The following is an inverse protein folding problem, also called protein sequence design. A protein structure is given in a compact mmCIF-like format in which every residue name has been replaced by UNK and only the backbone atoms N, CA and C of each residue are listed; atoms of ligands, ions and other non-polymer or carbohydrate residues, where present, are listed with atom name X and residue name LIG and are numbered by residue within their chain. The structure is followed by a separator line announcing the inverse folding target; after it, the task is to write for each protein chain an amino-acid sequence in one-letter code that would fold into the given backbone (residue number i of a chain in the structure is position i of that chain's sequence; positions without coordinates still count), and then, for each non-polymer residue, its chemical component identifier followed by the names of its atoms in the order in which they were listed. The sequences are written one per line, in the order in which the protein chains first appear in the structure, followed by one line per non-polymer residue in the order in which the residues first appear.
data_IF_474713601396
#
_entry.id   IF_474713601396
#
_cell.length_a   1.000
_cell.length_b   1.000
_cell.length_c   1.000
_cell.angle_alpha   90.00
_cell.angle_beta   90.00
_cell.angle_gamma   90.00
#
_symmetry.space_group_name_H-M   'P 1'
#
loop_
_entity.id
_entity.type
_entity.pdbx_description
1 polymer ?
#
# COMPACT_ATOMS: atom_id res chain seq x y z
N UNK A 1 14.71 3.65 23.04
CA UNK A 1 16.09 4.09 22.69
C UNK A 1 16.42 2.99 21.37
N UNK A 2 16.36 2.88 20.27
CA UNK A 2 17.14 2.23 19.15
C UNK A 2 18.83 2.68 19.02
N UNK A 3 19.28 1.54 19.69
CA UNK A 3 21.47 2.22 19.61
C UNK A 3 20.99 1.35 18.04
N UNK A 4 21.08 1.87 16.80
CA UNK A 4 22.18 1.70 15.53
C UNK A 4 23.74 1.55 16.32
N UNK A 5 24.16 0.47 16.35
CA UNK A 5 25.50 0.21 16.50
C UNK A 5 26.29 0.90 16.13
N UNK A 6 27.56 1.96 15.95
CA UNK A 6 28.62 2.27 15.49
C UNK A 6 28.45 3.20 14.50
N UNK A 7 27.22 3.45 14.38
CA UNK A 7 27.03 4.65 13.47
C UNK A 7 26.26 5.99 14.08
N UNK A 8 26.72 6.40 14.97
CA UNK A 8 26.65 7.39 15.56
C UNK A 8 25.55 8.50 15.79
N UNK A 9 24.04 7.95 15.54
CA UNK A 9 23.03 8.16 15.17
C UNK A 9 22.13 7.56 16.92
N UNK A 10 22.50 8.31 18.10
CA UNK A 10 21.58 8.27 18.89
C UNK A 10 20.25 8.81 19.13
N UNK A 11 19.24 8.04 18.93
CA UNK A 11 18.09 9.02 19.10
C UNK A 11 17.73 9.51 20.89
N UNK A 12 18.19 10.66 20.73
CA UNK A 12 17.99 11.05 22.18
C UNK A 12 16.54 11.12 22.85
N UNK A 13 16.37 10.99 24.16
CA UNK A 13 14.95 10.98 24.72
C UNK A 13 13.80 12.09 24.46
N UNK A 14 14.73 13.15 23.88
CA UNK A 14 14.09 14.51 22.89
C UNK A 14 13.24 13.82 21.90
N UNK A 15 13.46 12.53 21.18
CA UNK A 15 12.72 12.47 19.82
C UNK A 15 11.99 11.11 20.46
N UNK A 16 11.51 10.62 21.67
CA UNK A 16 10.79 10.13 22.14
C UNK A 16 9.42 10.87 22.30
N UNK A 17 9.92 11.73 22.75
CA UNK A 17 9.08 12.91 23.03
C UNK A 17 7.94 13.56 21.77
N UNK A 18 8.82 13.75 20.73
CA UNK A 18 8.60 14.39 19.43
C UNK A 18 7.83 13.30 19.26
N UNK A 19 7.85 11.88 19.09
CA UNK A 19 6.83 11.06 18.55
C UNK A 19 5.30 11.34 19.35
N UNK A 20 5.56 11.77 20.84
CA UNK A 20 4.77 11.38 21.36
C UNK A 20 3.68 13.23 21.25
N UNK A 21 4.17 14.01 21.04
CA UNK A 21 3.73 15.05 20.08
C UNK A 21 3.48 15.37 18.71
N UNK A 22 3.30 14.14 17.91
CA UNK A 22 2.42 14.38 16.63
C UNK A 22 1.07 13.72 16.60
N UNK A 23 0.53 14.77 17.17
CA UNK A 23 -0.73 15.12 17.33
C UNK A 23 -0.80 15.92 16.36
N UNK A 24 -1.42 15.20 14.87
CA UNK A 24 -1.49 16.46 13.67
C UNK A 24 -0.70 16.49 13.01
N UNK A 25 -0.47 15.63 12.01
CA UNK A 25 0.49 15.79 10.80
C UNK A 25 -0.49 17.01 9.67
N UNK A 26 0.06 18.20 9.49
CA UNK A 26 -0.98 18.90 9.06
C UNK A 26 -0.66 18.30 7.50
N UNK A 27 -1.39 17.39 7.73
CA UNK A 27 -1.65 16.98 5.90
C UNK A 27 -1.74 18.21 5.17
N UNK A 28 -1.15 18.93 3.85
CA UNK A 28 -1.84 19.54 3.04
C UNK A 28 -2.01 18.96 1.90
N UNK A 29 -4.44 18.67 1.87
CA UNK A 29 -4.33 18.25 0.87
C UNK A 29 -4.47 18.82 -0.40
N UNK A 30 -4.12 18.07 -1.63
CA UNK A 30 -4.90 18.86 -2.70
C UNK A 30 -6.36 19.47 -3.10
N UNK A 31 -7.35 19.57 -2.09
CA UNK A 31 -8.32 20.21 -1.78
C UNK A 31 -8.34 20.51 -0.08
N UNK A 32 -10.01 21.25 -0.04
CA UNK A 32 -10.02 21.85 0.96
C UNK A 32 -10.10 20.83 2.60
N UNK A 33 -10.23 19.73 2.09
CA UNK A 33 -10.54 18.03 3.14
C UNK A 33 -10.16 16.59 2.31
N UNK A 34 -9.71 15.84 3.20
CA UNK A 34 -9.15 14.52 2.98
C UNK A 34 -10.30 13.76 3.54
N UNK A 35 -10.73 12.68 2.46
CA UNK A 35 -11.45 11.43 2.51
C UNK A 35 -11.21 10.31 2.50
N UNK A 36 -11.29 8.86 3.32
CA UNK A 36 -10.40 7.59 2.61
C UNK A 36 -11.81 6.95 2.88
N UNK A 37 -12.43 6.06 2.26
CA UNK A 37 -13.34 5.23 1.72
C UNK A 37 -12.58 3.68 2.12
N UNK A 38 -13.76 2.58 1.62
CA UNK A 38 -13.04 1.39 1.91
C UNK A 38 -13.68 0.62 0.88
N UNK A 39 -13.08 -0.22 0.10
CA UNK A 39 -13.95 -1.19 -0.64
C UNK A 39 -14.15 -2.65 0.42
N UNK A 40 -14.38 -3.58 -0.54
CA UNK A 40 -14.50 -4.81 0.33
C UNK A 40 -13.65 -5.48 0.91
N UNK A 41 -12.32 -5.36 0.45
CA UNK A 41 -11.19 -6.57 0.40
C UNK A 41 -10.37 -6.02 2.10
N UNK A 42 -10.54 -5.01 2.21
CA UNK A 42 -9.66 -5.04 3.67
C UNK A 42 -10.08 -3.60 4.60
N UNK A 43 -11.32 -3.92 5.13
CA UNK A 43 -12.11 -2.27 5.49
C UNK A 43 -11.35 -2.11 6.83
N UNK A 44 -11.27 -2.98 7.61
CA UNK A 44 -10.27 -3.13 9.13
C UNK A 44 -8.83 -2.62 8.86
N UNK A 45 -8.92 -2.56 7.47
CA UNK A 45 -6.79 -1.61 7.36
C UNK A 45 -6.90 -0.09 6.81
N UNK A 46 -8.68 0.40 6.17
CA UNK A 46 -9.07 1.58 5.98
C UNK A 46 -9.14 2.18 7.66
N UNK A 47 -9.67 1.53 8.47
CA UNK A 47 -10.20 1.94 9.66
C UNK A 47 -9.45 2.21 10.48
N UNK A 48 -7.91 1.38 10.94
CA UNK A 48 -6.59 1.57 11.51
C UNK A 48 -6.21 2.95 10.84
N UNK A 49 -6.47 3.19 9.47
CA UNK A 49 -5.42 4.26 8.91
C UNK A 49 -6.09 5.37 8.87
N UNK A 50 -7.70 5.63 8.98
CA UNK A 50 -8.58 6.94 9.69
C UNK A 50 -8.38 6.51 11.30
N UNK A 51 -8.28 5.72 12.33
CA UNK A 51 -7.72 6.46 13.13
C UNK A 51 -6.40 6.91 13.50
N UNK A 52 -5.35 6.69 12.86
CA UNK A 52 -4.06 6.71 12.73
C UNK A 52 -4.18 8.10 12.54
N UNK A 53 -4.58 8.53 11.47
CA UNK A 53 -4.82 10.06 11.28
C UNK A 53 -6.10 11.18 11.41
N UNK A 54 -7.08 10.84 12.53
CA UNK A 54 -7.46 10.94 13.54
C UNK A 54 -9.19 11.42 12.51
N UNK A 55 -9.56 10.78 11.75
CA UNK A 55 -10.28 11.50 10.46
C UNK A 55 -11.60 10.06 10.88
N UNK A 56 -12.81 10.15 10.76
CA UNK A 56 -14.06 9.26 9.89
C UNK A 56 -13.64 8.52 8.58
N UNK A 57 -13.91 7.39 8.55
CA UNK A 57 -13.82 6.73 7.47
C UNK A 57 -15.38 7.21 6.61
N UNK A 58 -14.90 7.32 5.32
CA UNK A 58 -16.12 8.05 4.23
C UNK A 58 -17.42 7.17 4.86
N UNK A 59 -17.86 7.52 4.16
CA UNK A 59 -19.93 6.48 4.00
C UNK A 59 -20.10 6.07 2.27
N UNK A 60 -19.62 5.08 2.28
CA UNK A 60 -20.00 4.37 1.19
C UNK A 60 -20.75 2.84 1.44
N UNK A 61 -21.52 2.28 0.16
CA UNK A 61 -21.78 1.18 0.54
C UNK A 61 -21.61 0.49 -0.79
N UNK A 62 -21.13 -0.89 -0.30
CA UNK A 62 -20.24 -1.54 -1.33
C UNK A 62 -21.47 -2.70 -1.25
N UNK A 63 -21.80 -3.06 -2.69
CA UNK A 63 -22.56 -4.44 -2.58
C UNK A 63 -22.65 -5.01 -3.45
N UNK A 64 -23.33 -6.58 -4.20
CA UNK A 64 -23.19 -6.90 -5.71
C UNK A 64 -24.69 -7.32 -6.32
N UNK A 65 -25.04 -7.15 -7.39
CA UNK A 65 -26.48 -7.38 -7.61
C UNK A 65 -26.91 -9.24 -7.85
N UNK A 66 -27.53 -9.06 -8.22
CA UNK A 66 -27.89 -10.86 -8.05
C UNK A 66 -26.80 -11.82 -9.23
N UNK A 67 -26.07 -10.98 -10.16
CA UNK A 67 -26.22 -11.91 -11.11
C UNK A 67 -24.23 -11.72 -10.48
N UNK A 68 -24.04 -10.97 -9.47
CA UNK A 68 -22.72 -10.93 -9.23
C UNK A 68 -22.06 -9.55 -9.22
N UNK A 69 -22.50 -8.37 -10.06
CA UNK A 69 -22.03 -7.40 -10.85
C UNK A 69 -22.03 -5.97 -9.56
N UNK A 70 -20.86 -5.60 -8.99
CA UNK A 70 -20.56 -4.70 -8.53
C UNK A 70 -21.45 -3.32 -8.06
N UNK A 71 -21.91 -3.00 -7.14
CA UNK A 71 -22.81 -2.22 -6.52
C UNK A 71 -22.01 -1.09 -5.88
N UNK A 72 -21.95 -0.21 -6.46
CA UNK A 72 -21.16 1.16 -5.20
C UNK A 72 -22.02 2.83 -5.34
N UNK A 73 -22.30 3.10 -4.03
CA UNK A 73 -23.35 3.78 -3.43
C UNK A 73 -22.06 4.84 -2.68
N UNK A 74 -21.96 6.08 -2.95
CA UNK A 74 -21.03 7.06 -2.28
C UNK A 74 -21.78 7.94 -1.70
N UNK A 75 -22.12 8.07 -0.29
CA UNK A 75 -23.51 8.25 0.56
C UNK A 75 -22.96 9.63 1.13
N UNK A 76 -22.18 10.80 0.86
CA UNK A 76 -21.62 12.03 1.14
C UNK A 76 -20.84 12.53 0.30
N UNK A 77 -21.24 14.09 0.00
CA UNK A 77 -20.49 14.76 -0.85
C UNK A 77 -18.73 14.78 -0.54
N UNK A 78 -18.24 14.19 -2.37
CA UNK A 78 -16.54 14.43 -2.36
C UNK A 78 -16.12 15.56 -3.27
N UNK A 79 -17.25 16.38 -3.81
CA UNK A 79 -16.57 17.43 -4.57
C UNK A 79 -15.23 18.31 -3.81
N UNK A 80 -14.56 18.39 -4.98
CA UNK A 80 -13.14 19.03 -4.36
C UNK A 80 -12.41 18.55 -3.25
N UNK A 81 -12.49 17.44 -3.39
CA UNK A 81 -12.07 16.59 -1.90
C UNK A 81 -10.91 15.48 -2.39
N UNK A 82 -10.27 15.23 -1.54
CA UNK A 82 -8.78 14.58 -1.73
C UNK A 82 -9.17 13.33 -0.63
N UNK A 83 -9.29 12.53 -2.30
CA UNK A 83 -10.01 11.04 -1.99
C UNK A 83 -8.49 10.13 -2.21
N UNK A 84 -8.69 9.36 -1.02
CA UNK A 84 -8.49 7.88 -0.69
C UNK A 84 -9.32 6.97 -0.80
N UNK A 85 -9.28 5.52 -1.86
CA UNK A 85 -9.68 4.86 -1.76
C UNK A 85 -8.74 3.60 -1.43
N UNK A 86 -9.04 3.08 -0.22
CA UNK A 86 -8.27 1.43 0.26
C UNK A 86 -9.15 0.22 0.02
N UNK A 87 -8.11 -0.09 -1.30
CA UNK A 87 -8.76 -1.47 -1.58
C UNK A 87 -7.84 -2.44 -2.35
N UNK A 88 -7.95 -3.57 -1.49
CA UNK A 88 -6.61 -4.70 -1.95
C UNK A 88 -6.97 -5.34 -3.35
N UNK A 89 -6.13 -5.40 -4.41
CA UNK A 89 -6.75 -6.30 -5.36
C UNK A 89 -6.17 -7.91 -5.06
N UNK A 90 -6.26 -8.45 -4.11
CA UNK A 90 -6.39 -9.59 -3.76
C UNK A 90 -7.55 -10.57 -3.80
N UNK A 91 -7.48 -11.79 -3.52
CA UNK A 91 -8.42 -12.98 -3.88
C UNK A 91 -9.71 -12.24 -3.20
N UNK A 92 -10.75 -12.08 -4.22
CA UNK A 92 -11.05 -12.60 -5.25
C UNK A 92 -10.23 -11.34 -6.18
N UNK A 93 -9.68 -12.30 -7.11
CA UNK A 93 -8.64 -11.03 -7.47
C UNK A 93 -9.73 -9.79 -8.65
N UNK A 94 -10.44 -10.76 -9.32
CA UNK A 94 -11.27 -10.21 -10.66
C UNK A 94 -12.66 -8.85 -9.94
N UNK A 95 -12.80 -9.46 -8.87
CA UNK A 95 -14.24 -9.05 -8.16
C UNK A 95 -13.42 -7.77 -7.25
N UNK A 96 -12.55 -7.71 -6.89
CA UNK A 96 -11.94 -6.81 -5.77
C UNK A 96 -11.03 -5.62 -6.76
N UNK A 97 -10.07 -6.25 -8.34
CA UNK A 97 -10.46 -4.57 -9.10
C UNK A 97 -11.39 -4.72 -9.44
N UNK A 98 -12.16 -5.22 -10.20
CA UNK A 98 -13.67 -4.55 -10.74
C UNK A 98 -14.29 -3.56 -9.56
N UNK A 99 -14.60 -4.19 -8.18
CA UNK A 99 -14.89 -2.94 -7.34
C UNK A 99 -14.01 -1.43 -7.29
N UNK A 100 -12.84 -1.71 -6.92
CA UNK A 100 -12.09 -0.53 -7.09
C UNK A 100 -12.31 0.44 -8.67
N UNK A 101 -12.42 -0.16 -9.44
CA UNK A 101 -12.76 0.45 -10.69
C UNK A 101 -13.33 1.31 -10.99
N UNK A 102 -14.74 0.64 -10.78
CA UNK A 102 -16.11 1.39 -10.31
C UNK A 102 -16.01 2.21 -8.67
N UNK A 103 -15.80 2.00 -7.87
CA UNK A 103 -15.00 3.03 -6.99
C UNK A 103 -14.83 4.20 -7.31
N UNK A 104 -13.34 4.29 -8.28
CA UNK A 104 -12.89 5.19 -8.82
C UNK A 104 -13.55 5.82 -9.83
N UNK A 105 -14.52 5.62 -10.85
CA UNK A 105 -15.38 5.88 -11.71
C UNK A 105 -16.48 6.73 -10.57
N UNK A 106 -17.32 6.14 -9.59
CA UNK A 106 -17.65 6.88 -8.88
C UNK A 106 -17.42 8.23 -8.55
N UNK A 107 -16.17 8.08 -7.85
CA UNK A 107 -15.75 9.21 -7.33
C UNK A 107 -15.31 10.26 -8.23
N UNK A 108 -14.80 10.40 -9.62
CA UNK A 108 -14.92 10.77 -10.64
C UNK A 108 -15.81 11.42 -10.86
N UNK A 109 -16.72 11.08 -11.31
CA UNK A 109 -18.53 11.23 -11.62
C UNK A 109 -18.79 12.09 -10.28
N UNK A 110 -18.78 12.06 -9.01
CA UNK A 110 -18.85 12.69 -8.12
C UNK A 110 -17.95 14.56 -8.08
N UNK A 111 -17.03 14.13 -8.71
CA UNK A 111 -16.14 15.56 -9.24
C UNK A 111 -15.02 15.32 -7.72
N UNK A 112 -14.47 14.52 -7.25
CA UNK A 112 -13.20 14.37 -6.46
C UNK A 112 -12.41 15.14 -7.29
N UNK A 113 -12.13 15.92 -6.05
CA UNK A 113 -10.64 16.70 -6.37
C UNK A 113 -9.40 16.28 -6.74
N UNK A 114 -9.31 14.78 -6.02
CA UNK A 114 -8.08 13.96 -6.45
C UNK A 114 -8.20 12.74 -6.39
N UNK A 115 -8.15 11.55 -6.45
CA UNK A 115 -8.45 10.21 -6.40
C UNK A 115 -7.52 9.34 -6.39
N UNK A 116 -6.55 8.83 -5.48
CA UNK A 116 -5.40 7.97 -4.72
C UNK A 116 -6.25 7.15 -4.31
N UNK A 117 -5.67 5.59 -5.49
CA UNK A 117 -5.91 4.17 -5.30
C UNK A 117 -4.73 3.52 -4.82
N UNK A 118 -5.32 3.26 -3.28
CA UNK A 118 -3.90 2.65 -2.01
C UNK A 118 -4.79 1.30 -2.03
N UNK A 119 -3.92 0.54 -2.86
CA UNK A 119 -3.93 -1.03 -3.35
C UNK A 119 -2.45 -1.52 -2.47
N UNK A 120 -2.69 -1.69 -0.86
CA UNK A 120 -1.83 -2.35 -0.68
C UNK A 120 -1.20 -3.88 -1.10
N UNK A 121 -2.22 -4.78 -1.63
CA UNK A 121 -1.75 -5.34 -2.78
C UNK A 121 -2.33 -5.42 -4.43
N UNK A 122 -1.12 -5.44 -4.50
CA UNK A 122 -1.50 -5.45 -6.37
C UNK A 122 -1.39 -6.32 -7.17
N UNK A 123 -2.56 -6.59 -7.57
CA UNK A 123 -3.08 -7.94 -8.58
C UNK A 123 -2.29 -7.81 -9.77
N UNK A 124 -2.42 -9.14 -9.98
CA UNK A 124 -1.61 -8.93 -11.63
C UNK A 124 -0.50 -9.18 -12.36
N UNK A 125 0.58 -8.24 -10.66
CA UNK A 125 1.84 -7.71 -10.74
C UNK A 125 2.74 -8.69 -11.28
N UNK A 126 2.88 -10.04 -11.43
CA UNK A 126 3.92 -11.36 -11.55
C UNK A 126 3.58 -11.39 -13.00
N UNK A 127 2.75 -10.81 -13.90
CA UNK A 127 2.83 -10.44 -15.33
C UNK A 127 3.39 -9.62 -15.73
N UNK A 128 4.55 -8.93 -15.24
CA UNK A 128 5.34 -7.62 -15.47
C UNK A 128 6.08 -7.69 -16.87
N UNK A 129 5.72 -8.61 -17.50
CA UNK A 129 7.34 -8.92 -18.91
C UNK A 129 6.36 -10.19 -19.96
N UNK A 130 6.59 -10.28 -20.38
CA UNK A 130 6.28 -11.06 -21.81
C UNK A 130 7.23 -12.42 -21.17
N UNK A 131 7.04 -13.55 -20.60
CA UNK A 131 7.75 -15.20 -20.38
C UNK A 131 8.00 -16.11 -21.68
N UNK A 132 7.10 -15.47 -22.74
CA UNK A 132 6.95 -16.73 -23.69
C UNK A 132 6.32 -15.20 -24.89
N UNK A 133 6.43 -15.91 -25.85
CA UNK A 133 5.72 -15.79 -27.26
C UNK A 133 4.49 -15.41 -26.70
N UNK A 134 3.53 -13.92 -27.30
CA UNK A 134 2.60 -13.71 -27.13
C UNK A 134 2.20 -13.90 -25.67
N UNK A 135 2.93 -13.97 -24.89
CA UNK A 135 1.99 -13.54 -23.77
C UNK A 135 1.43 -11.93 -22.94
N UNK A 136 0.64 -12.25 -22.28
CA UNK A 136 0.10 -10.53 -22.13
C UNK A 136 0.92 -10.05 -21.02
N UNK A 137 1.07 -8.75 -20.70
CA UNK A 137 1.34 -8.35 -19.24
C UNK A 137 0.45 -7.35 -18.82
N UNK A 138 -0.13 -8.45 -17.80
CA UNK A 138 -1.33 -7.98 -17.19
C UNK A 138 -1.11 -6.60 -16.36
N UNK A 139 0.02 -6.70 -15.64
CA UNK A 139 0.11 -5.54 -14.95
C UNK A 139 0.18 -4.27 -15.35
N UNK A 140 0.60 -4.15 -16.72
CA UNK A 140 0.11 -2.96 -17.48
C UNK A 140 -1.10 -2.72 -17.83
N UNK A 141 -1.77 -3.69 -18.20
CA UNK A 141 -3.21 -3.71 -18.38
C UNK A 141 -3.86 -3.06 -17.56
N UNK A 142 -3.76 -3.25 -15.95
CA UNK A 142 -4.01 -3.30 -14.41
C UNK A 142 -3.76 -1.65 -14.33
N UNK A 143 -2.67 -1.34 -14.85
CA UNK A 143 -2.01 0.21 -14.80
C UNK A 143 -3.08 1.22 -15.03
N UNK A 144 -3.28 0.69 -16.82
CA UNK A 144 -4.22 1.38 -17.73
C UNK A 144 -5.15 1.33 -17.03
N UNK A 145 -6.19 0.55 -16.77
CA UNK A 145 -7.73 0.93 -16.63
C UNK A 145 -7.74 1.92 -15.43
N UNK A 146 -6.74 1.30 -13.90
CA UNK A 146 -6.74 2.49 -13.23
C UNK A 146 -6.67 3.70 -13.59
N UNK A 147 -5.80 3.94 -14.48
CA UNK A 147 -5.59 5.43 -14.94
C UNK A 147 -6.57 6.00 -16.04
N UNK A 148 -7.21 5.01 -16.51
CA UNK A 148 -8.93 5.18 -17.18
C UNK A 148 -10.03 5.20 -16.44
N UNK A 149 -10.25 4.47 -15.85
CA UNK A 149 -10.88 4.79 -14.75
C UNK A 149 -11.09 6.14 -13.74
N UNK A 150 -9.49 7.09 -13.64
CA UNK A 150 -9.61 8.10 -12.75
C UNK A 150 -8.70 8.38 -12.10
N UNK A 151 -8.30 7.45 -11.59
CA UNK A 151 -7.03 7.60 -10.40
C UNK A 151 -6.14 8.76 -10.97
N UNK A 152 -6.05 9.33 -10.11
CA UNK A 152 -4.96 11.10 -10.25
C UNK A 152 -3.28 10.07 -9.71
N UNK A 153 -3.35 8.72 -8.86
CA UNK A 153 -2.37 8.37 -8.30
C UNK A 153 -2.51 7.07 -7.72
N UNK A 154 -1.60 6.52 -7.58
CA UNK A 154 -1.68 4.97 -6.56
C UNK A 154 -0.60 5.23 -5.71
N UNK A 155 -1.03 4.47 -4.43
CA UNK A 155 -0.07 4.16 -3.67
C UNK A 155 -0.32 2.64 -3.37
N UNK A 156 0.88 2.00 -3.23
CA UNK A 156 1.17 0.56 -3.18
C UNK A 156 1.80 -0.23 -2.37
N UNK A 157 2.14 -1.76 -2.23
CA UNK A 157 3.06 -1.95 -1.14
C UNK A 157 4.00 -3.06 -1.81
N UNK A 158 4.98 -2.91 -1.36
CA UNK A 158 6.16 -4.25 -2.16
C UNK A 158 5.61 -4.78 -3.56
N UNK A 159 5.21 -3.91 -4.36
CA UNK A 159 5.10 -4.71 -5.55
C UNK A 159 5.85 -5.72 -6.45
N UNK A 160 5.54 -6.67 -6.73
CA UNK A 160 6.50 -7.72 -7.23
C UNK A 160 7.62 -7.52 -7.82
N UNK A 161 7.80 -6.54 -8.71
CA UNK A 161 8.56 -6.09 -9.27
C UNK A 161 8.69 -4.30 -9.32
N UNK A 162 9.61 -3.54 -9.12
CA UNK A 162 9.77 -2.44 -8.77
C UNK A 162 9.71 -1.35 -9.90
N UNK A 163 10.25 -2.01 -10.98
CA UNK A 163 9.76 -1.48 -12.61
C UNK A 163 7.73 -1.34 -13.04
N UNK A 164 7.31 -2.13 -12.49
CA UNK A 164 5.85 -1.85 -12.64
C UNK A 164 5.68 -0.62 -12.22
N UNK A 165 6.01 0.42 -11.57
CA UNK A 165 6.03 1.52 -10.88
C UNK A 165 6.25 2.88 -12.62
N UNK A 166 6.95 2.01 -13.59
CA UNK A 166 6.83 2.69 -15.14
C UNK A 166 6.28 2.14 -15.82
N UNK A 167 4.98 1.60 -15.59
CA UNK A 167 3.98 1.17 -16.07
C UNK A 167 2.39 2.15 -16.21
N UNK A 168 2.61 2.82 -15.02
CA UNK A 168 1.51 3.77 -15.02
C UNK A 168 1.98 5.43 -15.50
N UNK A 169 1.39 6.13 -16.25
CA UNK A 169 1.13 7.44 -16.97
C UNK A 169 1.08 8.30 -15.98
N UNK A 170 0.55 8.22 -14.75
CA UNK A 170 0.58 8.49 -12.96
C UNK A 170 1.12 8.38 -11.96
N UNK A 171 1.31 9.18 -10.97
CA UNK A 171 2.45 9.25 -9.92
C UNK A 171 2.34 8.04 -9.03
N UNK A 172 2.83 6.76 -8.61
CA UNK A 172 3.05 6.01 -7.57
C UNK A 172 3.66 6.27 -6.43
N UNK A 173 3.63 5.67 -5.77
CA UNK A 173 4.48 5.56 -4.60
C UNK A 173 4.44 4.04 -4.23
N UNK A 174 5.21 3.41 -4.16
CA UNK A 174 5.94 2.34 -3.80
C UNK A 174 6.20 2.15 -2.63
N UNK A 175 5.23 1.58 -1.15
CA UNK A 175 6.01 1.33 -0.06
C UNK A 175 6.91 -0.12 0.61
N UNK A 176 7.62 -0.04 1.24
CA UNK A 176 8.02 -1.45 1.43
C UNK A 176 7.61 -1.66 2.90
N UNK A 177 7.45 -2.96 3.37
CA UNK A 177 7.01 -3.64 4.20
C UNK A 177 8.29 -3.27 4.94
N UNK A 178 9.61 -3.77 4.29
CA UNK A 178 10.45 -4.47 5.23
C UNK A 178 11.20 -3.58 6.13
N UNK A 179 10.90 -2.34 6.30
CA UNK A 179 11.37 -1.52 7.66
C UNK A 179 10.08 -1.81 8.86
N UNK A 180 9.39 -1.90 8.49
CA UNK A 180 7.64 -2.09 9.92
C UNK A 180 8.39 -3.07 10.55
N UNK A 181 8.55 -4.45 9.66
CA UNK A 181 8.94 -5.61 9.62
C UNK A 181 10.14 -5.67 10.93
N UNK A 182 11.20 -5.03 10.39
CA UNK A 182 12.35 -4.70 10.82
C UNK A 182 12.67 -4.42 12.38
N UNK A 183 11.68 -2.93 12.34
CA UNK A 183 11.57 -2.75 13.55
C UNK A 183 10.55 -3.18 14.56
N UNK A 184 9.71 -4.36 14.24
CA UNK A 184 8.85 -5.13 15.12
C UNK A 184 9.62 -5.56 15.76
N UNK A 185 10.93 -6.46 14.63
CA UNK A 185 11.20 -7.80 15.46
C UNK A 185 13.19 -7.04 15.89
N UNK A 186 13.61 -5.83 15.90
CA UNK A 186 14.66 -5.26 16.59
C UNK A 186 13.61 -5.09 18.39
N UNK A 187 12.65 -4.48 18.32
CA UNK A 187 11.98 -4.40 19.46
C UNK A 187 11.34 -5.78 20.62
N UNK A 188 11.37 -6.90 19.70
CA UNK A 188 11.04 -8.24 20.11
C UNK A 188 12.16 -8.86 20.59
N UNK A 189 13.14 -8.65 19.34
CA UNK A 189 14.37 -9.75 19.54
C UNK A 189 16.30 -9.17 20.24
N UNK A 190 15.84 -7.63 19.83
CA UNK A 190 17.12 -7.12 19.84
C UNK A 190 18.18 -7.25 18.31
N UNK A 191 18.89 -7.00 18.31
CA UNK A 191 20.20 -6.80 17.05
C UNK A 191 21.30 -7.26 17.18
N UNK A 192 21.57 -8.09 16.30
CA UNK A 192 23.18 -9.43 15.93
C UNK A 192 22.56 -10.07 16.61
N UNK A 193 21.57 -10.76 16.94
CA UNK A 193 21.51 -12.27 17.97
C UNK A 193 21.91 -13.37 17.00
N UNK A 194 23.01 -14.34 17.44
CA UNK A 194 23.46 -15.11 17.24
C UNK A 194 23.07 -16.45 16.78
N UNK A 195 21.72 -16.48 17.99
CA UNK A 195 20.76 -17.49 17.57
C UNK A 195 19.67 -17.57 16.53
N UNK A 196 20.27 -16.16 15.61
CA UNK A 196 18.91 -15.94 14.59
C UNK A 196 19.27 -15.80 13.43
N UNK A 197 18.91 -16.38 12.47
CA UNK A 197 18.81 -16.07 10.97
C UNK A 197 17.97 -15.92 9.99
N UNK A 198 17.83 -14.83 9.04
CA UNK A 198 16.88 -15.08 7.84
C UNK A 198 17.35 -15.57 6.96
N UNK A 199 15.90 -16.52 6.38
CA UNK A 199 15.71 -17.50 5.52
C UNK A 199 15.36 -17.00 4.23
N UNK A 200 15.78 -16.88 3.01
CA UNK A 200 15.34 -16.54 1.48
C UNK A 200 14.55 -17.90 1.50
N UNK A 201 13.35 -17.93 1.00
CA UNK A 201 12.60 -19.12 1.02
C UNK A 201 12.76 -19.35 -0.83
N UNK A 202 13.55 -18.54 -1.69
CA UNK A 202 13.99 -19.06 -3.31
C UNK A 202 14.96 -17.83 -3.28
N UNK A 203 15.46 -18.43 -4.44
CA UNK A 203 16.77 -17.47 -5.15
C UNK A 203 16.07 -16.33 -5.48
N UNK A 204 15.29 -15.87 -6.11
CA UNK A 204 13.45 -15.14 -6.20
C UNK A 204 14.02 -14.18 -4.89
N UNK A 205 13.81 -14.48 -3.80
CA UNK A 205 13.80 -13.44 -2.42
C UNK A 205 15.10 -13.51 -2.45
N UNK A 206 16.32 -13.58 -2.32
CA UNK A 206 17.76 -13.14 -1.23
C UNK A 206 17.82 -11.60 -1.67
N UNK A 207 17.25 -11.01 -2.74
CA UNK A 207 17.36 -10.13 -2.52
C UNK A 207 17.09 -9.00 -1.68
N UNK A 208 15.63 -8.76 -1.61
CA UNK A 208 14.75 -8.99 -0.33
C UNK A 208 15.63 -9.55 1.07
N UNK A 209 15.52 -10.45 1.57
CA UNK A 209 15.90 -11.39 2.56
C UNK A 209 17.32 -11.15 3.12
N UNK A 210 18.33 -10.38 2.29
CA UNK A 210 19.32 -10.10 2.24
C UNK A 210 19.79 -8.53 3.47
N UNK A 211 18.75 -7.50 2.58
CA UNK A 211 18.31 -6.34 2.56
C UNK A 211 17.55 -6.27 4.29
N UNK A 212 16.72 -7.61 4.36
CA UNK A 212 16.44 -7.47 5.74
C UNK A 212 17.33 -7.98 6.92
N UNK A 213 18.15 -8.88 6.72
CA UNK A 213 19.24 -8.99 7.73
C UNK A 213 20.05 -8.47 7.94
N UNK A 214 20.74 -7.40 6.56
CA UNK A 214 21.39 -6.53 7.26
C UNK A 214 20.64 -5.45 8.16
N UNK A 215 19.73 -4.97 7.93
CA UNK A 215 18.19 -4.16 8.98
C UNK A 215 18.81 -4.94 10.46
N UNK A 216 18.41 -5.78 10.70
CA UNK A 216 18.74 -6.60 11.73
C UNK A 216 19.87 -7.18 11.98
N UNK A 217 20.80 -6.99 11.69
CA UNK A 217 22.00 -7.51 12.08
C UNK A 217 22.47 -9.04 11.84
N UNK A 218 21.72 -10.17 11.24
CA UNK A 218 21.40 -11.62 11.44
C UNK A 218 22.06 -12.02 9.95
N UNK A 219 23.18 -13.15 10.16
CA UNK A 219 23.02 -14.40 8.98
C UNK A 219 21.88 -14.30 8.13
N UNK A 220 21.89 -14.48 6.70
CA UNK A 220 21.52 -15.28 5.59
C UNK A 220 21.59 -16.57 5.14
N UNK A 221 20.70 -17.47 5.50
CA UNK A 221 20.71 -18.51 4.65
C UNK A 221 19.55 -18.31 3.78
N UNK A 222 19.23 -18.99 2.32
CA UNK A 222 18.68 -19.43 1.49
C UNK A 222 18.66 -20.62 1.14
N UNK A 223 17.43 -20.85 0.78
CA UNK A 223 16.59 -22.47 0.51
C UNK A 223 16.78 -22.41 -1.26
N UNK A 224 17.48 -23.20 -2.35
CA UNK A 224 17.69 -23.49 -3.13
C UNK A 224 16.74 -24.35 -3.91
#
# INVERSE_FOLDING_TARGET
MILYGNLGFGVRTQDAEIFKKRGSYDMIPHGKEIKVFTGSSNPDLADMICKNLGISLGKSTVTAFADGECSISINEPVRGVDVFIVQSTCKPVNDSLMELLVMIDAMKRASAGRITAVIPYFGYARQDRKAKARDPISAKLVANLLTVAGADRVLTMDLHAAQIQGFFDIPVDNLYGAPLFATHYLRRFGYGREDMVVVSPDVGSVARARSFAMKMGLGLAIVD
#
